data_IF_503597769483
#
_entry.id   IF_503597769483
#
_cell.length_a   1.000
_cell.length_b   1.000
_cell.length_c   1.000
_cell.angle_alpha   90.00
_cell.angle_beta   90.00
_cell.angle_gamma   90.00
#
_symmetry.space_group_name_H-M   'P 1'
#
loop_
_entity.id
_entity.type
_entity.pdbx_description
1 polymer ?
#
# COMPACT_ATOMS: atom_id res chain seq x y z
N UNK A 1 55.18 -12.48 -15.66
CA UNK A 1 56.13 -12.96 -16.69
C UNK A 1 57.43 -12.07 -16.88
N UNK A 2 58.92 -12.50 -16.56
CA UNK A 2 59.94 -11.59 -17.34
C UNK A 2 60.54 -12.16 -19.10
N UNK A 3 60.49 -11.16 -19.68
CA UNK A 3 62.28 -11.38 -19.89
C UNK A 3 62.80 -9.92 -19.78
N UNK A 4 64.12 -9.53 -19.50
CA UNK A 4 64.93 -8.56 -20.21
C UNK A 4 66.27 -9.08 -20.21
N UNK A 5 66.99 -9.61 -20.81
CA UNK A 5 68.61 -9.83 -20.94
C UNK A 5 68.70 -10.08 -22.50
N UNK A 6 69.76 -8.96 -22.45
CA UNK A 6 70.86 -9.21 -23.82
C UNK A 6 71.61 -8.24 -23.57
N UNK A 7 72.61 -8.58 -23.70
CA UNK A 7 73.99 -7.74 -23.58
C UNK A 7 74.73 -8.81 -25.15
N UNK A 8 75.50 -7.86 -25.65
CA UNK A 8 76.83 -7.22 -25.61
C UNK A 8 77.20 -6.01 -26.04
N UNK A 9 79.22 -5.66 -26.57
CA UNK A 9 79.93 -6.19 -26.20
C UNK A 9 81.28 -4.96 -26.22
N UNK A 10 82.23 -5.62 -25.98
CA UNK A 10 83.32 -4.89 -25.94
C UNK A 10 83.86 -4.90 -26.67
N UNK A 11 85.18 -4.28 -27.44
CA UNK A 11 86.60 -4.03 -28.36
C UNK A 11 86.96 -3.04 -28.05
N UNK A 12 88.61 -2.72 -27.64
CA UNK A 12 89.02 -1.60 -27.84
C UNK A 12 90.23 -1.60 -28.89
N UNK A 13 90.55 -0.99 -30.10
CA UNK A 13 91.46 -1.16 -30.87
C UNK A 13 92.61 -0.18 -30.73
N UNK A 14 93.65 0.01 -30.50
CA UNK A 14 95.10 1.03 -30.21
C UNK A 14 95.99 0.59 -31.56
N UNK A 15 96.12 1.76 -32.28
CA UNK A 15 96.84 2.22 -33.57
C UNK A 15 96.55 3.89 -33.44
N UNK A 16 97.40 4.84 -32.99
CA UNK A 16 97.65 6.47 -33.04
C UNK A 16 99.01 6.15 -32.38
N UNK A 17 100.06 5.57 -32.46
CA UNK A 17 101.27 5.80 -32.13
C UNK A 17 102.62 6.06 -33.27
N UNK A 18 102.23 6.27 -34.26
CA UNK A 18 103.16 6.35 -35.63
C UNK A 18 102.77 7.09 -36.59
N UNK A 19 102.44 8.71 -35.97
CA UNK A 19 102.22 9.66 -36.64
C UNK A 19 102.63 11.14 -36.05
N UNK A 20 103.89 10.76 -35.02
CA UNK A 20 104.40 11.62 -34.54
C UNK A 20 106.06 11.96 -33.67
N UNK A 21 106.97 11.39 -34.87
CA UNK A 21 108.02 10.95 -35.43
C UNK A 21 108.79 11.42 -36.62
N UNK A 22 108.08 12.08 -37.75
CA UNK A 22 107.97 12.59 -38.90
C UNK A 22 108.08 13.90 -38.74
N UNK A 23 106.85 14.65 -37.47
CA UNK A 23 106.99 16.32 -37.93
C UNK A 23 108.17 16.77 -37.02
N UNK A 24 109.16 15.98 -36.10
CA UNK A 24 110.22 16.74 -35.33
C UNK A 24 111.43 16.86 -36.12
N UNK A 25 111.22 16.11 -37.63
CA UNK A 25 112.69 16.25 -38.40
C UNK A 25 112.45 17.34 -39.55
N UNK A 26 111.28 17.42 -39.91
CA UNK A 26 111.43 18.62 -41.19
C UNK A 26 111.30 19.94 -40.32
N UNK A 27 111.22 20.51 -39.10
CA UNK A 27 111.02 21.51 -38.10
C UNK A 27 112.83 22.21 -37.55
N UNK A 28 113.63 21.56 -37.95
CA UNK A 28 115.05 21.75 -37.35
C UNK A 28 115.75 22.28 -38.76
N UNK A 29 115.49 21.71 -39.99
CA UNK A 29 116.43 22.64 -40.56
C UNK A 29 116.40 24.26 -41.81
N UNK A 30 115.26 24.61 -41.39
CA UNK A 30 115.60 26.28 -41.37
C UNK A 30 115.59 27.16 -40.88
N UNK A 31 116.20 27.37 -39.89
CA UNK A 31 116.46 28.28 -39.04
C UNK A 31 117.67 28.94 -39.28
N UNK A 32 118.59 28.90 -40.33
CA UNK A 32 119.64 29.79 -40.67
C UNK A 32 120.33 30.56 -41.73
N UNK A 33 119.08 31.11 -42.05
CA UNK A 33 119.42 32.46 -43.11
C UNK A 33 118.79 33.65 -42.79
N UNK A 34 119.48 34.48 -41.95
CA UNK A 34 119.28 35.83 -41.69
C UNK A 34 119.75 37.12 -42.79
N UNK A 35 119.63 38.17 -42.71
CA UNK A 35 118.41 38.95 -42.25
C UNK A 35 117.20 39.49 -42.58
N UNK A 36 116.40 41.04 -42.75
CA UNK A 36 116.82 41.84 -41.49
C UNK A 36 115.57 42.74 -41.51
N UNK A 37 115.72 43.60 -40.61
CA UNK A 37 115.01 45.20 -40.67
C UNK A 37 112.84 44.99 -40.94
N UNK A 38 112.53 44.57 -39.77
CA UNK A 38 111.50 45.82 -39.15
C UNK A 38 111.20 46.39 -37.79
N UNK A 39 112.32 45.93 -37.14
CA UNK A 39 111.70 46.55 -35.50
C UNK A 39 111.78 48.06 -35.50
N UNK A 40 110.75 48.68 -35.98
CA UNK A 40 110.39 50.39 -35.69
C UNK A 40 108.70 50.62 -36.42
N UNK A 41 108.02 48.98 -36.21
CA UNK A 41 106.58 49.75 -36.29
C UNK A 41 105.95 48.82 -36.35
N UNK A 42 106.14 47.91 -34.93
CA UNK A 42 105.51 47.66 -33.26
C UNK A 42 105.38 47.46 -32.58
N UNK A 43 105.19 48.90 -32.17
CA UNK A 43 104.46 49.96 -30.65
C UNK A 43 103.45 50.65 -31.09
N UNK A 44 103.10 50.74 -32.18
CA UNK A 44 101.36 51.68 -32.28
C UNK A 44 100.26 50.78 -32.38
N UNK A 45 100.61 49.43 -33.22
CA UNK A 45 99.81 48.33 -33.00
C UNK A 45 99.58 47.71 -31.89
N UNK A 46 100.25 48.10 -30.88
CA UNK A 46 100.19 47.25 -29.43
C UNK A 46 99.29 48.15 -28.51
N UNK A 47 99.16 49.74 -28.77
CA UNK A 47 98.47 50.18 -28.09
C UNK A 47 96.82 50.76 -28.83
N UNK A 48 96.57 50.76 -29.89
CA UNK A 48 95.31 50.35 -30.42
C UNK A 48 94.70 48.82 -30.28
N UNK A 49 95.02 48.24 -30.04
CA UNK A 49 94.67 46.51 -29.43
C UNK A 49 94.33 46.60 -28.59
N UNK A 50 94.77 47.98 -27.08
CA UNK A 50 94.03 47.84 -26.13
C UNK A 50 93.03 48.66 -25.64
N UNK A 51 93.25 49.56 -26.36
CA UNK A 51 91.75 50.81 -26.35
C UNK A 51 90.56 50.38 -26.90
N UNK A 52 90.81 49.54 -27.74
CA UNK A 52 90.01 48.55 -28.22
C UNK A 52 88.98 47.36 -27.26
N UNK A 53 90.24 46.75 -26.00
CA UNK A 53 89.61 45.91 -25.07
C UNK A 53 88.79 45.99 -24.11
N UNK A 54 89.22 47.55 -23.69
CA UNK A 54 88.66 47.84 -22.82
C UNK A 54 86.60 47.72 -22.88
N UNK A 55 86.19 47.87 -23.93
CA UNK A 55 85.19 47.48 -24.03
C UNK A 55 84.51 46.57 -24.13
N UNK A 56 85.25 45.55 -24.80
CA UNK A 56 84.97 44.64 -25.18
C UNK A 56 84.88 43.31 -23.87
N UNK A 57 85.89 43.23 -22.91
CA UNK A 57 85.95 42.68 -21.28
C UNK A 57 84.33 43.48 -20.62
N UNK A 58 84.08 44.35 -20.70
CA UNK A 58 82.96 44.94 -19.92
C UNK A 58 81.39 44.46 -21.11
N UNK A 59 81.53 43.98 -22.12
CA UNK A 59 80.77 43.29 -23.32
C UNK A 59 80.85 41.56 -22.46
N UNK A 60 81.93 41.42 -22.35
CA UNK A 60 82.11 39.79 -21.87
C UNK A 60 80.98 39.73 -20.66
N UNK A 61 81.61 40.58 -19.70
CA UNK A 61 81.21 40.39 -18.11
C UNK A 61 79.34 40.74 -18.38
N UNK A 62 78.89 41.73 -18.72
CA UNK A 62 77.44 42.04 -19.44
C UNK A 62 76.75 40.65 -20.30
N UNK A 63 77.54 40.16 -21.27
CA UNK A 63 77.64 38.75 -21.77
C UNK A 63 76.99 37.68 -20.48
N UNK A 64 77.83 37.27 -19.96
CA UNK A 64 78.09 36.68 -18.78
C UNK A 64 76.78 36.73 -17.91
N UNK A 65 76.86 37.84 -17.25
CA UNK A 65 75.89 38.53 -16.26
C UNK A 65 74.08 38.15 -16.96
N UNK A 66 73.82 38.48 -18.34
CA UNK A 66 72.70 38.22 -18.76
C UNK A 66 72.67 36.66 -18.82
N UNK A 67 73.48 35.38 -19.14
CA UNK A 67 73.33 34.63 -19.20
C UNK A 67 72.84 33.44 -17.78
N UNK A 68 73.89 34.45 -16.93
CA UNK A 68 73.93 34.02 -15.14
C UNK A 68 72.06 34.53 -15.01
N UNK A 69 71.46 35.43 -15.44
CA UNK A 69 70.13 35.94 -14.76
C UNK A 69 69.30 35.21 -16.26
N UNK A 70 69.35 35.12 -17.48
CA UNK A 70 68.66 33.79 -18.37
C UNK A 70 68.35 32.31 -17.37
N UNK A 71 69.60 31.84 -16.58
CA UNK A 71 69.65 30.80 -16.34
C UNK A 71 68.60 30.78 -14.71
N UNK A 72 68.83 31.73 -14.07
CA UNK A 72 68.29 32.74 -13.08
C UNK A 72 66.71 33.02 -12.93
N UNK A 73 66.05 33.07 -14.68
CA UNK A 73 65.25 33.43 -14.55
C UNK A 73 64.35 31.64 -14.84
N UNK A 74 65.26 30.75 -15.85
CA UNK A 74 65.01 29.69 -16.06
C UNK A 74 64.85 28.75 -14.76
N UNK A 75 65.59 28.87 -13.97
CA UNK A 75 65.21 28.26 -12.43
C UNK A 75 64.04 28.83 -11.63
N UNK A 76 64.14 30.32 -11.69
CA UNK A 76 62.55 30.26 -11.04
C UNK A 76 61.87 30.10 -11.71
N UNK A 77 61.17 30.06 -12.87
CA UNK A 77 60.19 29.87 -13.94
C UNK A 77 59.88 28.22 -13.65
N UNK A 78 61.05 27.23 -13.52
CA UNK A 78 61.13 25.69 -13.21
C UNK A 78 60.51 25.85 -11.85
N UNK A 79 60.77 26.34 -10.71
CA UNK A 79 60.84 26.23 -9.42
C UNK A 79 58.87 26.44 -9.14
N UNK A 80 58.81 27.72 -9.88
CA UNK A 80 57.31 28.13 -9.89
C UNK A 80 56.18 26.82 -10.49
N UNK A 81 56.67 26.13 -11.47
CA UNK A 81 56.37 25.40 -12.20
C UNK A 81 56.17 23.91 -11.22
N UNK A 82 57.15 23.91 -10.93
CA UNK A 82 57.26 22.62 -9.60
C UNK A 82 56.20 23.06 -8.50
N UNK A 83 56.37 23.87 -7.99
CA UNK A 83 55.61 24.62 -6.76
C UNK A 83 54.61 25.24 -7.46
N UNK A 84 53.15 25.09 -8.58
CA UNK A 84 52.18 24.95 -9.30
C UNK A 84 52.01 23.42 -9.66
N UNK A 85 52.60 22.90 -9.98
CA UNK A 85 52.24 21.32 -10.10
C UNK A 85 52.13 20.32 -8.49
N UNK A 86 53.09 20.62 -7.40
CA UNK A 86 52.77 20.28 -6.22
C UNK A 86 51.49 20.65 -5.74
N UNK A 87 51.33 22.11 -6.12
CA UNK A 87 49.73 22.71 -5.30
C UNK A 87 48.66 21.55 -5.76
N UNK A 88 49.03 21.76 -6.87
CA UNK A 88 47.83 21.55 -8.06
C UNK A 88 47.29 19.85 -7.65
N UNK A 89 48.70 18.92 -7.37
CA UNK A 89 48.38 17.45 -6.44
C UNK A 89 48.15 18.01 -5.29
N UNK A 90 48.59 18.47 -4.82
CA UNK A 90 47.89 18.81 -3.17
C UNK A 90 46.51 18.81 -3.23
N UNK A 91 45.81 19.90 -4.06
CA UNK A 91 44.29 20.08 -3.96
C UNK A 91 43.68 19.26 -4.87
N UNK A 92 44.30 18.14 -5.97
CA UNK A 92 43.79 17.18 -6.16
C UNK A 92 43.12 16.13 -5.19
N UNK A 93 44.61 15.56 -4.52
CA UNK A 93 44.43 14.50 -3.26
C UNK A 93 43.47 15.26 -2.29
N UNK A 94 43.20 16.50 -1.30
CA UNK A 94 42.37 17.09 -0.41
C UNK A 94 41.17 16.54 -2.00
N UNK A 95 40.79 16.57 -2.64
CA UNK A 95 39.23 16.76 -3.13
C UNK A 95 39.15 15.16 -3.18
N UNK A 96 39.84 14.72 -3.72
CA UNK A 96 39.78 13.15 -4.03
C UNK A 96 39.75 12.41 -1.98
N UNK A 97 40.60 13.02 -1.15
CA UNK A 97 39.95 12.63 0.30
C UNK A 97 38.42 12.93 0.67
N UNK A 98 38.33 14.42 0.02
CA UNK A 98 36.97 14.98 0.83
C UNK A 98 35.70 14.42 -0.39
N UNK A 99 36.01 13.85 -1.50
CA UNK A 99 34.96 13.38 -1.99
C UNK A 99 35.02 11.70 -1.63
N UNK A 100 35.82 11.29 -1.01
CA UNK A 100 35.82 9.67 -0.51
C UNK A 100 35.27 10.05 1.27
N UNK A 101 35.82 10.67 1.88
CA UNK A 101 34.69 11.50 3.40
C UNK A 101 33.51 11.33 3.05
N UNK A 102 32.98 12.17 2.10
CA UNK A 102 31.34 12.58 1.49
C UNK A 102 30.30 11.22 1.21
N UNK A 103 31.47 10.36 0.39
CA UNK A 103 30.65 9.08 0.04
C UNK A 103 30.62 7.91 1.36
N UNK A 104 31.81 7.70 1.95
CA UNK A 104 31.56 7.05 3.09
C UNK A 104 30.74 7.58 4.45
N UNK A 105 30.74 8.62 4.36
CA UNK A 105 29.70 9.44 5.10
C UNK A 105 27.79 9.42 4.40
N UNK A 106 27.78 9.74 3.38
CA UNK A 106 26.33 9.00 2.51
C UNK A 106 26.05 7.30 3.03
N UNK A 107 27.31 6.62 2.61
CA UNK A 107 26.94 5.46 3.12
C UNK A 107 26.50 5.26 4.06
N UNK A 108 27.05 5.75 5.37
CA UNK A 108 26.88 5.10 7.00
C UNK A 108 25.51 6.05 7.12
N UNK A 109 25.09 6.79 6.24
CA UNK A 109 23.72 7.31 6.36
C UNK A 109 22.53 6.40 6.15
N UNK A 110 23.25 5.98 4.79
CA UNK A 110 22.25 5.50 3.80
C UNK A 110 22.13 3.76 4.61
N UNK A 111 22.66 2.99 5.28
CA UNK A 111 22.56 2.26 6.47
C UNK A 111 21.81 2.31 7.25
N UNK A 112 22.23 3.69 7.97
CA UNK A 112 21.56 3.95 9.28
C UNK A 112 20.29 4.12 9.03
N UNK A 113 19.62 4.73 8.34
CA UNK A 113 17.82 4.67 7.81
C UNK A 113 17.65 3.23 7.42
N UNK A 114 18.53 2.66 6.49
CA UNK A 114 17.81 1.28 6.26
C UNK A 114 17.72 -0.08 7.67
N UNK A 115 18.46 0.48 8.45
CA UNK A 115 18.46 -0.59 9.82
C UNK A 115 17.01 0.20 10.83
N UNK A 116 17.45 1.90 10.58
CA UNK A 116 16.01 2.56 11.41
C UNK A 116 14.62 1.48 10.41
N UNK A 117 14.61 1.55 9.24
CA UNK A 117 13.34 1.33 8.61
C UNK A 117 13.06 -0.30 8.96
N UNK A 118 14.31 -1.22 8.92
CA UNK A 118 14.11 -2.67 9.70
C UNK A 118 13.89 -2.81 10.23
N UNK A 119 14.36 -1.76 11.22
CA UNK A 119 13.33 -2.07 13.19
C UNK A 119 12.40 -1.71 13.20
N UNK A 120 11.84 -0.68 12.43
CA UNK A 120 10.65 0.00 12.24
C UNK A 120 9.56 -1.21 11.87
N UNK A 121 9.75 -2.00 10.77
CA UNK A 121 8.88 -3.09 10.16
C UNK A 121 8.84 -3.91 11.16
N UNK A 122 9.82 -4.37 11.45
CA UNK A 122 10.06 -5.78 11.98
C UNK A 122 9.18 -5.97 14.01
N UNK A 123 9.21 -4.23 14.17
CA UNK A 123 8.29 -3.73 15.66
C UNK A 123 6.92 -4.17 15.04
N UNK A 124 6.65 -3.45 13.84
CA UNK A 124 5.22 -3.86 13.40
C UNK A 124 4.71 -4.64 13.05
N UNK A 125 5.50 -5.81 12.46
CA UNK A 125 5.61 -7.29 12.29
C UNK A 125 5.32 -7.82 13.57
N UNK A 126 6.22 -7.91 14.76
CA UNK A 126 6.20 -8.45 16.04
C UNK A 126 4.85 -7.84 16.41
N UNK A 127 4.11 -6.65 16.73
CA UNK A 127 2.98 -6.22 17.28
C UNK A 127 1.85 -6.83 16.50
N UNK A 128 1.74 -6.93 14.89
CA UNK A 128 0.78 -7.71 14.41
C UNK A 128 0.73 -9.30 14.71
N UNK A 129 1.65 -10.22 15.21
CA UNK A 129 2.09 -11.55 15.49
C UNK A 129 1.30 -11.31 17.00
N UNK A 130 1.59 -10.56 17.88
CA UNK A 130 0.88 -10.55 19.30
C UNK A 130 -0.16 -10.25 19.34
N UNK A 131 -0.69 -9.36 18.50
CA UNK A 131 -2.50 -8.74 18.00
C UNK A 131 -3.16 -10.47 17.51
N UNK A 132 -2.57 -10.94 16.33
CA UNK A 132 -3.08 -12.16 15.91
C UNK A 132 -2.86 -13.41 17.27
N UNK A 133 -2.09 -13.77 17.56
CA UNK A 133 -2.18 -14.27 18.27
C UNK A 133 -3.28 -14.39 19.75
N UNK A 134 -3.61 -13.27 20.16
CA UNK A 134 -4.25 -12.94 21.11
C UNK A 134 -5.34 -13.40 20.63
N UNK A 135 -5.89 -12.76 18.99
CA UNK A 135 -7.15 -12.98 18.83
C UNK A 135 -7.13 -14.42 18.58
N UNK A 136 -6.49 -15.15 18.15
CA UNK A 136 -6.68 -16.56 17.76
C UNK A 136 -7.31 -17.23 19.24
N UNK A 137 -6.14 -16.78 20.08
CA UNK A 137 -6.21 -17.21 21.70
C UNK A 137 -7.60 -17.00 22.73
N UNK A 138 -8.24 -15.98 22.37
CA UNK A 138 -9.58 -15.35 22.40
C UNK A 138 -10.64 -16.31 21.76
N UNK A 139 -10.74 -16.73 20.69
CA UNK A 139 -11.90 -17.54 19.27
C UNK A 139 -11.29 -18.75 19.94
N UNK A 140 -10.42 -19.19 20.65
CA UNK A 140 -10.26 -20.66 21.21
C UNK A 140 -10.83 -20.97 22.65
N UNK A 141 -10.33 -19.56 23.12
CA UNK A 141 -11.03 -19.72 24.84
C UNK A 141 -13.03 -19.91 23.90
N UNK A 142 -13.69 -18.75 23.55
CA UNK A 142 -14.86 -18.66 23.30
C UNK A 142 -15.69 -20.07 22.60
N UNK A 143 -14.52 -20.39 21.36
CA UNK A 143 -15.14 -21.73 21.23
C UNK A 143 -15.10 -23.18 22.45
N UNK A 144 -13.96 -23.11 23.30
CA UNK A 144 -14.07 -23.94 24.16
C UNK A 144 -14.92 -23.42 25.51
N UNK A 145 -15.63 -22.35 25.68
CA UNK A 145 -16.90 -22.20 26.30
C UNK A 145 -18.00 -22.41 25.92
N UNK A 146 -18.24 -22.18 24.69
CA UNK A 146 -19.34 -22.62 23.69
C UNK A 146 -19.62 -24.13 23.92
N UNK A 147 -18.46 -24.82 23.56
CA UNK A 147 -18.43 -26.17 23.59
C UNK A 147 -18.05 -26.76 24.75
N UNK A 148 -18.15 -26.11 26.09
CA UNK A 148 -18.84 -26.87 27.22
C UNK A 148 -19.89 -26.55 27.22
N UNK A 149 -20.32 -25.16 27.76
CA UNK A 149 -21.83 -24.89 27.67
C UNK A 149 -23.26 -26.17 26.75
N UNK A 150 -22.83 -26.54 25.51
CA UNK A 150 -23.88 -27.09 24.63
C UNK A 150 -23.16 -28.88 25.32
N UNK A 151 -22.58 -29.11 25.75
CA UNK A 151 -22.14 -29.98 26.55
C UNK A 151 -22.54 -30.38 28.17
N UNK A 152 -22.77 -29.27 28.40
CA UNK A 152 -23.62 -29.67 30.36
C UNK A 152 -24.69 -29.16 29.80
N UNK A 153 -25.56 -28.58 28.51
CA UNK A 153 -26.62 -28.59 28.11
C UNK A 153 -27.52 -29.84 27.78
N UNK A 154 -26.61 -30.51 26.84
CA UNK A 154 -26.81 -32.22 26.32
C UNK A 154 -27.20 -33.05 27.36
N UNK A 155 -25.96 -33.05 28.48
CA UNK A 155 -25.96 -33.64 29.42
C UNK A 155 -27.29 -33.59 30.58
N UNK A 156 -27.28 -32.20 30.86
CA UNK A 156 -28.20 -31.78 32.12
C UNK A 156 -29.72 -32.24 31.16
N UNK A 157 -29.43 -32.45 29.86
CA UNK A 157 -31.23 -32.72 29.10
C UNK A 157 -31.14 -34.42 29.36
N UNK A 158 -30.07 -34.75 29.01
CA UNK A 158 -29.90 -36.02 29.00
C UNK A 158 -30.47 -37.07 30.47
N UNK A 159 -29.57 -36.32 31.74
CA UNK A 159 -29.80 -36.74 32.67
C UNK A 159 -31.70 -36.67 33.05
N UNK A 160 -32.30 -35.23 32.75
CA UNK A 160 -33.42 -35.17 33.08
C UNK A 160 -34.29 -36.08 32.43
N UNK A 161 -34.16 -36.77 31.06
CA UNK A 161 -34.61 -37.80 30.38
C UNK A 161 -34.57 -38.99 31.18
N UNK A 162 -33.77 -39.46 31.71
CA UNK A 162 -33.41 -40.28 32.54
C UNK A 162 -33.72 -40.48 34.06
N UNK A 163 -34.16 -39.81 34.62
CA UNK A 163 -35.08 -39.09 35.85
C UNK A 163 -36.51 -39.20 35.15
N UNK A 164 -36.77 -38.68 34.06
CA UNK A 164 -38.10 -39.29 34.00
C UNK A 164 -38.49 -40.57 33.85
N UNK A 165 -38.08 -41.15 33.28
CA UNK A 165 -38.03 -42.23 32.86
C UNK A 165 -37.77 -43.55 34.34
N UNK A 166 -36.47 -43.57 35.08
CA UNK A 166 -36.78 -43.97 35.93
C UNK A 166 -38.02 -43.93 37.04
N UNK A 167 -38.45 -42.43 37.01
CA UNK A 167 -39.97 -42.27 37.82
C UNK A 167 -40.90 -42.96 37.12
N UNK A 168 -41.34 -42.95 35.93
CA UNK A 168 -42.15 -43.60 35.07
C UNK A 168 -41.93 -45.17 35.81
N UNK A 169 -40.73 -45.76 35.45
CA UNK A 169 -40.38 -47.31 36.00
C UNK A 169 -41.09 -47.04 37.43
N UNK A 170 -40.63 -46.79 38.41
CA UNK A 170 -40.78 -46.57 39.29
C UNK A 170 -42.28 -46.37 39.95
N UNK A 171 -42.99 -45.86 39.38
CA UNK A 171 -44.57 -46.02 39.06
C UNK A 171 -45.41 -46.58 38.70
N UNK A 172 -44.88 -47.88 37.14
CA UNK A 172 -45.42 -49.13 36.98
C UNK A 172 -45.05 -50.06 38.10
N UNK A 173 -44.02 -50.32 38.54
CA UNK A 173 -43.65 -51.26 39.66
C UNK A 173 -44.32 -51.05 40.87
N UNK A 174 -45.19 -49.85 41.27
CA UNK A 174 -45.90 -49.36 42.20
C UNK A 174 -46.95 -50.13 41.93
N UNK A 175 -47.46 -50.00 40.61
CA UNK A 175 -48.80 -49.93 39.98
C UNK A 175 -49.07 -51.54 40.11
N UNK A 176 -47.83 -52.54 39.34
CA UNK A 176 -47.70 -53.82 39.56
C UNK A 176 -47.90 -54.65 40.98
N UNK A 177 -47.01 -54.07 41.91
CA UNK A 177 -47.35 -54.33 43.59
C UNK A 177 -48.27 -54.18 44.15
N UNK A 178 -49.35 -52.54 43.72
CA UNK A 178 -50.76 -52.84 43.99
C UNK A 178 -51.73 -53.61 43.57
N UNK A 179 -51.56 -54.22 42.36
CA UNK A 179 -52.38 -55.24 41.74
C UNK A 179 -52.44 -56.71 41.89
N UNK A 180 -50.91 -57.04 42.58
CA UNK A 180 -50.73 -58.07 43.28
C UNK A 180 -50.77 -58.07 44.82
N UNK A 181 -50.81 -57.10 45.41
CA UNK A 181 -51.28 -56.94 46.72
C UNK A 181 -52.76 -56.67 47.25
N UNK A 182 -53.59 -56.32 46.07
CA UNK A 182 -54.95 -56.23 46.33
C UNK A 182 -56.13 -57.32 46.42
N UNK A 183 -56.67 -56.96 47.54
CA UNK A 183 -57.15 -58.06 47.73
C UNK A 183 -58.21 -59.23 46.91
N UNK A 184 -58.86 -58.06 45.68
CA UNK A 184 -59.17 -58.83 44.79
C UNK A 184 -58.28 -59.99 43.96
N UNK A 185 -57.16 -59.52 44.05
CA UNK A 185 -55.60 -60.85 43.52
C UNK A 185 -55.53 -61.95 44.35
N UNK A 186 -55.61 -61.33 45.64
CA UNK A 186 -55.43 -62.59 46.76
C UNK A 186 -56.34 -63.13 46.76
N UNK A 187 -57.95 -62.68 47.52
CA UNK A 187 -59.16 -63.01 47.10
C UNK A 187 -58.85 -63.96 45.65
N UNK A 188 -58.90 -63.95 44.62
CA UNK A 188 -58.79 -65.05 43.34
C UNK A 188 -57.64 -66.01 43.51
N UNK A 189 -56.86 -65.41 43.94
CA UNK A 189 -55.86 -67.03 44.44
C UNK A 189 -56.27 -67.89 44.97
N UNK A 190 -56.75 -67.41 46.32
CA UNK A 190 -57.50 -67.91 47.56
C UNK A 190 -58.80 -68.97 47.01
N UNK A 191 -59.69 -67.79 46.36
CA UNK A 191 -60.28 -68.79 45.74
C UNK A 191 -60.36 -69.70 44.48
N UNK A 192 -59.18 -69.97 43.97
CA UNK A 192 -58.53 -70.42 43.13
C UNK A 192 -57.92 -72.21 43.72
N UNK A 193 -57.35 -71.49 45.32
CA UNK A 193 -57.06 -72.75 45.87
C UNK A 193 -58.38 -73.18 47.06
N UNK A 194 -59.83 -72.84 47.32
CA UNK A 194 -60.40 -73.11 48.28
C UNK A 194 -61.45 -73.81 47.20
N UNK A 195 -62.07 -73.75 45.91
CA UNK A 195 -62.82 -74.23 45.29
C UNK A 195 -62.01 -74.31 43.54
N UNK A 196 -60.95 -74.55 43.33
CA UNK A 196 -60.40 -75.13 42.10
C UNK A 196 -60.34 -74.00 41.04
N UNK A 197 -59.77 -74.42 40.28
CA UNK A 197 -60.40 -73.92 38.51
C UNK A 197 -61.19 -72.98 38.36
N UNK A 198 -61.72 -71.67 38.13
CA UNK A 198 -62.91 -71.40 37.88
C UNK A 198 -63.59 -72.71 36.28
N UNK A 199 -64.92 -73.48 36.25
CA UNK A 199 -64.87 -74.22 35.95
C UNK A 199 -64.90 -73.80 34.35
N UNK A 200 -64.67 -74.74 33.34
CA UNK A 200 -64.98 -74.37 31.85
C UNK A 200 -65.81 -73.18 31.69
N UNK A 201 -66.76 -73.48 32.13
CA UNK A 201 -67.82 -71.70 31.91
C UNK A 201 -67.10 -70.15 32.01
N UNK A 202 -66.35 -70.43 33.33
CA UNK A 202 -66.03 -69.18 33.09
C UNK A 202 -64.34 -68.98 32.64
N UNK A 203 -64.06 -70.12 32.38
CA UNK A 203 -62.93 -69.93 31.73
C UNK A 203 -62.84 -69.55 30.02
N UNK A 204 -64.31 -69.81 29.43
CA UNK A 204 -65.30 -69.81 28.05
C UNK A 204 -65.05 -68.07 27.88
N UNK A 205 -66.05 -68.00 29.15
CA UNK A 205 -66.58 -66.31 29.48
C UNK A 205 -65.02 -65.52 29.72
N UNK A 206 -64.28 -66.00 30.25
CA UNK A 206 -63.18 -64.86 30.20
C UNK A 206 -62.72 -64.86 28.76
N UNK A 207 -62.52 -65.68 27.85
CA UNK A 207 -62.21 -65.62 26.96
C UNK A 207 -63.19 -65.11 25.90
N UNK A 208 -64.01 -65.16 25.81
CA UNK A 208 -65.05 -64.22 24.86
C UNK A 208 -65.44 -62.79 25.27
N UNK A 209 -64.97 -62.39 26.21
CA UNK A 209 -64.61 -61.15 26.70
C UNK A 209 -63.46 -60.51 26.60
N UNK A 210 -62.25 -61.67 26.24
CA UNK A 210 -60.94 -61.04 25.92
C UNK A 210 -60.98 -60.61 24.59
N UNK A 211 -61.80 -61.50 23.40
CA UNK A 211 -61.72 -61.59 22.16
C UNK A 211 -62.66 -60.32 22.11
N UNK A 212 -63.42 -59.88 22.37
CA UNK A 212 -64.13 -58.50 22.45
C UNK A 212 -63.59 -57.19 22.78
N UNK A 213 -62.39 -57.44 23.91
CA UNK A 213 -61.82 -56.87 24.21
C UNK A 213 -60.24 -56.45 22.80
N UNK A 214 -60.04 -57.45 22.56
CA UNK A 214 -59.15 -57.33 21.45
C UNK A 214 -59.67 -56.19 19.87
N UNK A 215 -61.07 -57.04 19.82
CA UNK A 215 -61.60 -56.22 18.74
C UNK A 215 -61.76 -54.70 19.16
N UNK A 216 -61.79 -54.11 20.15
CA UNK A 216 -62.01 -52.96 20.74
C UNK A 216 -61.00 -52.15 20.96
N UNK A 217 -59.45 -52.98 21.37
CA UNK A 217 -58.30 -52.20 21.10
C UNK A 217 -58.45 -51.95 19.84
N UNK A 218 -58.23 -53.02 18.56
CA UNK A 218 -57.73 -52.45 17.13
C UNK A 218 -58.47 -51.73 16.74
N UNK A 219 -60.48 -51.51 17.11
CA UNK A 219 -60.96 -49.96 16.77
C UNK A 219 -60.26 -49.22 17.34
N UNK A 220 -59.63 -48.90 18.69
CA UNK A 220 -59.40 -47.84 19.09
C UNK A 220 -57.64 -47.14 18.42
N UNK A 221 -57.41 -48.41 18.32
CA UNK A 221 -56.08 -47.98 17.31
C UNK A 221 -56.44 -47.47 15.88
N UNK A 222 -57.23 -48.00 15.50
CA UNK A 222 -57.64 -47.93 13.93
C UNK A 222 -57.84 -46.07 14.19
N UNK A 223 -59.14 -46.01 15.12
CA UNK A 223 -59.57 -44.39 15.35
C UNK A 223 -58.17 -43.66 15.64
N UNK A 224 -57.35 -43.61 16.69
CA UNK A 224 -56.58 -43.09 17.08
C UNK A 224 -54.93 -42.60 15.72
N UNK A 225 -55.09 -43.82 15.13
CA UNK A 225 -54.13 -43.17 13.56
C UNK A 225 -54.71 -42.39 12.68
N UNK A 226 -56.41 -42.53 12.50
CA UNK A 226 -57.09 -41.35 12.08
C UNK A 226 -57.27 -40.01 12.78
N UNK A 227 -56.90 -39.79 13.66
CA UNK A 227 -56.84 -38.66 14.55
C UNK A 227 -55.55 -38.14 14.42
N UNK A 228 -54.37 -39.22 14.25
CA UNK A 228 -53.30 -38.68 14.15
C UNK A 228 -53.15 -37.63 12.60
N UNK A 229 -53.40 -38.60 12.22
CA UNK A 229 -53.49 -38.37 10.59
C UNK A 229 -54.61 -36.88 10.39
N UNK A 230 -55.25 -36.32 10.95
CA UNK A 230 -56.32 -35.40 11.09
C UNK A 230 -55.59 -34.06 11.98
N UNK A 231 -54.87 -34.65 12.96
CA UNK A 231 -53.82 -33.66 13.43
C UNK A 231 -52.32 -32.86 12.89
N UNK A 232 -52.13 -34.11 11.67
CA UNK A 232 -50.94 -33.87 10.94
C UNK A 232 -51.17 -32.65 9.69
N UNK A 233 -52.75 -33.05 9.20
CA UNK A 233 -53.43 -31.41 8.48
C UNK A 233 -53.85 -30.65 8.69
N UNK A 234 -54.43 -30.83 10.08
CA UNK A 234 -54.68 -29.39 10.82
C UNK A 234 -53.37 -28.58 11.23
N UNK A 235 -52.35 -29.03 11.24
CA UNK A 235 -50.82 -28.17 11.49
C UNK A 235 -50.73 -27.46 9.81
N UNK A 236 -50.49 -28.44 8.75
CA UNK A 236 -50.62 -27.92 7.77
C UNK A 236 -51.35 -26.45 7.25
N UNK A 237 -52.36 -26.84 7.41
CA UNK A 237 -53.50 -25.66 7.26
C UNK A 237 -53.28 -24.19 7.87
N UNK A 238 -52.62 -24.59 9.51
CA UNK A 238 -52.59 -23.70 10.08
C UNK A 238 -50.98 -22.75 9.27
N UNK A 239 -50.32 -23.50 8.71
CA UNK A 239 -48.69 -22.96 8.04
C UNK A 239 -49.33 -22.37 7.24
N UNK A 240 -50.32 -23.02 5.90
CA UNK A 240 -50.80 -22.48 5.40
C UNK A 240 -51.42 -21.45 5.03
N UNK A 241 -52.79 -20.89 6.24
CA UNK A 241 -53.22 -20.22 6.87
C UNK A 241 -52.55 -18.49 7.04
N UNK A 242 -51.35 -18.92 7.71
CA UNK A 242 -50.17 -18.07 7.98
C UNK A 242 -49.71 -17.52 6.92
N UNK A 243 -49.29 -18.45 5.81
CA UNK A 243 -48.50 -18.14 4.44
C UNK A 243 -49.70 -17.07 4.12
N UNK A 244 -50.86 -17.69 4.08
CA UNK A 244 -52.10 -16.71 3.03
C UNK A 244 -51.51 -15.36 3.71
N UNK A 245 -51.73 -15.34 5.19
CA UNK A 245 -52.07 -13.84 6.19
C UNK A 245 -50.68 -13.09 5.53
N UNK A 246 -49.72 -13.39 5.59
CA UNK A 246 -48.31 -13.09 4.91
C UNK A 246 -48.59 -12.07 3.83
N UNK A 247 -49.02 -13.40 2.70
CA UNK A 247 -48.58 -12.81 1.16
C UNK A 247 -49.94 -11.56 1.11
N UNK A 248 -51.12 -11.79 2.33
CA UNK A 248 -51.94 -10.77 1.94
C UNK A 248 -51.36 -9.19 2.54
N UNK A 249 -50.73 -9.36 3.59
CA UNK A 249 -49.92 -8.16 4.48
C UNK A 249 -48.82 -7.66 3.74
N UNK A 250 -48.30 -8.52 2.47
CA UNK A 250 -47.32 -7.91 1.45
C UNK A 250 -47.66 -7.52 -0.04
N UNK A 251 -49.02 -8.00 -0.29
CA UNK A 251 -50.25 -7.74 -1.88
C UNK A 251 -50.15 -5.86 -0.97
N UNK A 252 -50.53 -5.53 0.00
CA UNK A 252 -51.55 -4.79 0.47
C UNK A 252 -50.36 -3.88 0.98
N UNK A 253 -49.34 -3.88 1.40
CA UNK A 253 -48.09 -2.82 1.38
C UNK A 253 -47.84 -2.73 -0.27
N UNK A 254 -47.97 -3.48 -0.79
CA UNK A 254 -47.34 -3.00 -2.33
C UNK A 254 -48.28 -2.32 -2.22
N UNK A 255 -49.42 -2.19 -2.68
CA UNK A 255 -50.75 -1.60 -3.02
C UNK A 255 -50.55 -0.27 -2.57
N UNK A 256 -50.25 0.15 -1.19
CA UNK A 256 -49.89 1.31 -0.48
C UNK A 256 -48.75 2.00 -0.86
N UNK A 257 -47.68 0.94 -1.55
CA UNK A 257 -46.59 1.94 -1.79
C UNK A 257 -46.89 2.29 -2.86
N UNK A 258 -47.64 1.73 -3.74
CA UNK A 258 -48.02 2.40 -5.38
C UNK A 258 -49.09 3.48 -5.75
N UNK A 259 -49.81 3.34 -4.33
CA UNK A 259 -50.87 4.52 -3.86
C UNK A 259 -50.17 5.41 -3.98
N UNK A 260 -48.80 5.74 -3.21
CA UNK A 260 -47.65 6.66 -2.03
C UNK A 260 -47.38 7.20 -3.77
N UNK A 261 -46.80 6.26 -4.49
CA UNK A 261 -45.91 6.45 -5.94
C UNK A 261 -46.91 7.25 -6.74
N UNK A 262 -47.89 6.92 -6.97
CA UNK A 262 -49.08 7.47 -7.95
C UNK A 262 -48.99 9.17 -7.42
N UNK A 263 -49.63 9.46 -6.27
CA UNK A 263 -50.09 10.36 -5.93
C UNK A 263 -48.62 11.60 -6.32
N UNK A 264 -47.00 11.06 -5.27
CA UNK A 264 -46.34 11.66 -5.96
C UNK A 264 -46.13 12.01 -7.16
N UNK A 265 -46.22 11.11 -7.69
CA UNK A 265 -46.34 11.27 -9.84
C UNK A 265 -47.23 12.27 -10.10
N UNK A 266 -48.38 13.01 -9.85
CA UNK A 266 -49.64 13.34 -10.04
C UNK A 266 -49.30 14.93 -9.93
N UNK A 267 -48.60 14.95 -7.78
CA UNK A 267 -48.09 16.49 -7.59
C UNK A 267 -47.27 16.94 -8.24
N UNK A 268 -46.11 15.72 -8.80
CA UNK A 268 -45.13 16.23 -9.79
C UNK A 268 -45.58 16.72 -11.02
N UNK A 269 -46.15 16.03 -11.72
CA UNK A 269 -47.11 16.31 -13.00
C UNK A 269 -47.84 17.80 -12.68
N UNK A 270 -48.43 17.82 -11.92
CA UNK A 270 -49.28 19.21 -11.40
C UNK A 270 -48.27 20.60 -11.66
N UNK A 271 -46.95 20.38 -10.60
CA UNK A 271 -45.87 21.16 -10.30
C UNK A 271 -45.46 21.38 -12.08
N UNK A 272 -44.93 20.39 -12.39
CA UNK A 272 -44.49 20.86 -14.33
C UNK A 272 -45.34 21.78 -15.00
N UNK A 273 -46.73 21.46 -14.77
CA UNK A 273 -47.59 21.72 -15.67
C UNK A 273 -47.98 23.56 -15.29
N UNK A 274 -47.81 23.77 -13.68
CA UNK A 274 -47.47 25.03 -12.99
C UNK A 274 -46.64 25.97 -14.29
N UNK A 275 -45.32 25.45 -13.71
CA UNK A 275 -44.14 25.57 -14.06
C UNK A 275 -44.13 25.86 -15.55
N UNK A 276 -44.47 25.23 -16.81
CA UNK A 276 -44.98 25.27 -17.95
C UNK A 276 -45.89 26.88 -18.42
N UNK A 277 -46.68 26.58 -17.62
CA UNK A 277 -47.76 27.74 -17.58
C UNK A 277 -47.27 29.29 -17.00
N UNK A 278 -46.58 29.39 -16.32
CA UNK A 278 -45.79 30.47 -16.22
C UNK A 278 -44.37 30.71 -17.12
N UNK A 279 -43.76 30.06 -17.50
CA UNK A 279 -42.79 30.13 -18.58
C UNK A 279 -43.43 30.76 -20.15
N UNK A 280 -44.79 29.93 -20.41
CA UNK A 280 -45.51 30.49 -21.28
C UNK A 280 -45.93 32.17 -20.86
N UNK A 281 -46.28 32.45 -19.89
CA UNK A 281 -46.74 33.21 -19.30
C UNK A 281 -45.40 34.56 -19.83
N UNK A 282 -44.30 34.47 -18.71
CA UNK A 282 -42.94 34.82 -19.23
C UNK A 282 -42.56 34.83 -20.51
N UNK A 283 -42.73 34.09 -21.44
CA UNK A 283 -42.54 33.90 -22.81
C UNK A 283 -43.15 35.23 -23.54
N UNK A 284 -44.66 35.53 -23.20
CA UNK A 284 -45.67 36.12 -23.72
C UNK A 284 -45.05 37.95 -23.43
N UNK A 285 -44.88 37.74 -22.23
CA UNK A 285 -44.67 39.19 -21.41
C UNK A 285 -42.79 39.54 -22.27
N UNK A 286 -42.19 39.03 -22.25
CA UNK A 286 -41.08 38.95 -22.96
C UNK A 286 -41.44 39.21 -24.37
N UNK A 287 -42.12 38.73 -25.51
CA UNK A 287 -42.52 39.34 -26.80
C UNK A 287 -43.22 40.56 -26.99
N UNK A 288 -43.97 40.51 -25.86
CA UNK A 288 -44.51 41.45 -25.78
C UNK A 288 -43.69 43.07 -25.51
N UNK A 289 -42.69 43.03 -24.33
CA UNK A 289 -41.87 44.13 -23.95
C UNK A 289 -40.58 44.21 -25.33
N UNK A 290 -40.52 43.22 -26.25
CA UNK A 290 -39.43 43.43 -27.27
C UNK A 290 -40.28 43.94 -28.61
N UNK A 291 -41.17 43.67 -28.78
CA UNK A 291 -42.63 44.64 -29.65
C UNK A 291 -42.58 46.23 -29.35
N UNK A 292 -43.00 46.44 -28.07
CA UNK A 292 -42.91 47.57 -27.00
C UNK A 292 -40.94 48.25 -27.50
N UNK A 293 -40.27 47.68 -27.34
CA UNK A 293 -38.81 48.35 -27.76
C UNK A 293 -38.49 48.61 -29.16
N UNK A 294 -38.94 47.88 -29.86
CA UNK A 294 -38.76 47.89 -31.49
C UNK A 294 -39.80 48.65 -31.58
N UNK A 295 -41.02 49.32 -31.14
CA UNK A 295 -41.78 50.47 -31.33
C UNK A 295 -41.13 51.73 -31.25
N UNK A 296 -40.37 51.98 -29.90
CA UNK A 296 -39.69 52.87 -29.19
C UNK A 296 -38.66 53.06 -30.21
N UNK A 297 -38.07 52.02 -30.43
CA UNK A 297 -36.96 52.46 -31.31
C UNK A 297 -37.02 52.88 -32.52
N UNK A 298 -38.43 52.78 -32.86
CA UNK A 298 -38.74 52.99 -34.35
C UNK A 298 -39.09 54.57 -34.37
N UNK A 299 -39.65 55.04 -33.23
CA UNK A 299 -40.54 56.42 -33.14
C UNK A 299 -39.14 57.09 -32.49
N UNK A 300 -37.71 56.73 -31.72
CA UNK A 300 -36.68 57.48 -31.37
C UNK A 300 -35.99 57.68 -32.94
N UNK A 301 -35.87 56.71 -33.78
CA UNK A 301 -35.17 56.89 -35.09
C UNK A 301 -36.25 57.90 -35.72
N UNK A 302 -37.14 58.08 -35.86
CA UNK A 302 -38.19 58.66 -37.11
C UNK A 302 -38.76 60.10 -36.83
N UNK A 303 -38.15 60.44 -35.16
CA UNK A 303 -38.32 61.88 -34.83
C UNK A 303 -39.68 62.58 -34.39
N UNK A 304 -40.31 61.47 -34.27
CA UNK A 304 -41.72 62.02 -33.58
C UNK A 304 -41.67 62.49 -32.09
N UNK A 305 -42.15 63.93 -31.71
CA UNK A 305 -41.04 64.39 -30.34
C UNK A 305 -41.95 63.34 -29.31
N UNK A 306 -41.29 64.02 -28.30
CA UNK A 306 -40.99 63.76 -26.76
C UNK A 306 -42.34 64.37 -26.23
N UNK A 307 -43.56 63.66 -25.41
CA UNK A 307 -43.82 64.63 -24.27
C UNK A 307 -42.76 64.33 -23.16
N UNK A 308 -42.69 65.23 -22.36
CA UNK A 308 -41.57 64.87 -21.27
C UNK A 308 -41.67 63.36 -20.56
N UNK A 309 -40.42 63.08 -19.96
CA UNK A 309 -40.38 61.82 -19.03
C UNK A 309 -41.15 62.04 -17.42
N UNK A 310 -42.21 61.96 -17.61
CA UNK A 310 -42.78 61.53 -16.32
C UNK A 310 -42.49 60.77 -15.49
N UNK A 311 -41.39 61.57 -14.59
CA UNK A 311 -41.52 60.28 -13.54
C UNK A 311 -42.56 59.92 -12.48
N UNK A 312 -43.69 59.71 -12.60
CA UNK A 312 -44.79 58.87 -11.69
C UNK A 312 -44.07 58.11 -10.96
N UNK A 313 -43.51 58.72 -9.99
CA UNK A 313 -43.30 57.70 -8.29
C UNK A 313 -44.45 57.62 -7.50
N UNK A 314 -45.18 56.40 -8.09
CA UNK A 314 -46.22 55.69 -7.67
C UNK A 314 -45.12 54.15 -6.98
N UNK A 315 -45.08 54.89 -5.80
CA UNK A 315 -44.44 53.82 -4.74
C UNK A 315 -45.22 53.11 -4.35
N UNK A 316 -45.53 51.11 -4.83
CA UNK A 316 -46.29 50.80 -4.49
C UNK A 316 -45.39 49.23 -3.87
N UNK A 317 -45.23 48.53 -2.76
CA UNK A 317 -44.39 48.16 -1.59
C UNK A 317 -43.84 47.12 -2.25
N UNK A 318 -42.36 46.35 -2.07
CA UNK A 318 -42.56 44.93 -2.38
C UNK A 318 -42.79 44.03 -1.08
N UNK A 319 -43.91 43.48 -1.87
CA UNK A 319 -44.50 42.33 -0.55
C UNK A 319 -43.88 41.24 -0.82
N UNK A 320 -42.96 41.04 0.04
CA UNK A 320 -42.03 39.51 0.02
C UNK A 320 -42.71 38.33 0.69
N UNK A 321 -43.57 37.61 -0.03
CA UNK A 321 -43.54 35.88 0.42
C UNK A 321 -43.24 35.42 -0.13
N UNK A 322 -42.11 34.46 0.37
CA UNK A 322 -41.83 33.84 1.39
C UNK A 322 -43.04 33.32 2.07
N UNK A 323 -42.92 31.93 2.16
CA UNK A 323 -42.56 30.43 2.30
C UNK A 323 -43.20 29.82 1.23
#
# INVERSE_FOLDING_TARGET
MHPKKEKPNRAPTSHRKKANKLFLYLSRFCSSLVPEARKKKQKEVSHELNDLTGPYQSDKDLLQRLTEHEQEIKAILQKHNEEKAAMAEVHMANMDKRTQELLAQAQKDANAEMEKCLSEQALILKKELEERCTELQKSFDQEKALLTETYEKVTSSLQETVDELNSQLASFQEKIKRVEESVLNQGYKKHIQDHGSPGTFWEQELQSLYFVIEMKRELIHGQEKKLQSQETTMDRNLVLEEKVRRMEHESEALRVQIQNQAAITISLTEKLLATQTTLEKERHLCEELQRDKEQHLYRAINGDGHPPFSLSTSTNEVSMMVT
#
